data_IF_272171437265
#
_entry.id   IF_272171437265
#
_cell.length_a   1.000
_cell.length_b   1.000
_cell.length_c   1.000
_cell.angle_alpha   90.00
_cell.angle_beta   90.00
_cell.angle_gamma   90.00
#
_symmetry.space_group_name_H-M   'P 1'
#
loop_
_entity.id
_entity.type
_entity.pdbx_description
1 polymer ?
#
# COMPACT_ATOMS: atom_id res chain seq x y z
N UNK A 1 31.84 -27.26 0.59
CA UNK A 1 30.60 -27.19 0.89
C UNK A 1 29.92 -26.42 2.15
N UNK A 2 29.21 -25.35 1.26
CA UNK A 2 28.39 -24.53 1.78
C UNK A 2 27.01 -25.12 2.51
N UNK A 3 26.84 -25.43 3.44
CA UNK A 3 25.70 -25.87 4.25
C UNK A 3 24.70 -24.43 4.12
N UNK A 4 23.93 -24.81 3.50
CA UNK A 4 23.00 -23.29 3.46
C UNK A 4 21.75 -24.45 4.61
N UNK A 5 22.11 -23.83 5.96
CA UNK A 5 20.70 -24.20 6.56
C UNK A 5 19.50 -23.58 6.27
N UNK A 6 18.95 -24.34 5.83
CA UNK A 6 17.09 -24.08 5.25
C UNK A 6 16.76 -23.65 6.26
N UNK A 7 17.02 -21.51 6.27
CA UNK A 7 16.41 -20.90 7.58
C UNK A 7 14.71 -21.00 7.59
N UNK A 8 14.10 -22.01 7.65
CA UNK A 8 12.41 -21.88 7.75
C UNK A 8 12.14 -20.69 8.39
N UNK A 9 11.28 -19.72 7.62
CA UNK A 9 10.88 -18.87 8.46
C UNK A 9 9.64 -18.86 8.93
N UNK A 10 9.50 -19.00 10.65
CA UNK A 10 8.21 -19.62 11.39
C UNK A 10 7.25 -19.24 11.03
N UNK A 11 6.17 -19.78 10.62
CA UNK A 11 5.11 -19.95 10.09
C UNK A 11 4.31 -18.45 11.91
N UNK A 12 4.04 -17.10 11.40
CA UNK A 12 2.49 -16.61 11.85
C UNK A 12 1.97 -17.42 12.62
N UNK A 13 2.22 -17.27 14.55
CA UNK A 13 1.46 -18.65 14.92
C UNK A 13 -0.07 -18.02 15.21
N UNK A 14 -1.36 -18.65 15.18
CA UNK A 14 -2.30 -17.82 14.96
C UNK A 14 -2.83 -16.49 16.35
N UNK A 15 -1.86 -16.78 17.48
CA UNK A 15 -1.90 -15.80 18.39
C UNK A 15 -1.25 -14.65 17.98
N UNK A 16 -0.10 -14.40 16.86
CA UNK A 16 0.18 -13.45 16.41
C UNK A 16 -0.18 -13.23 15.83
N UNK A 17 -1.22 -13.58 14.55
CA UNK A 17 -1.91 -13.14 13.60
C UNK A 17 -2.83 -12.25 14.40
N UNK A 18 -3.89 -12.74 15.72
CA UNK A 18 -5.04 -11.58 16.60
C UNK A 18 -4.37 -11.08 17.01
N UNK A 19 -3.01 -10.75 17.28
CA UNK A 19 -2.33 -9.61 18.17
C UNK A 19 -1.90 -8.62 16.57
N UNK A 20 -1.47 -8.63 15.60
CA UNK A 20 -1.91 -8.14 14.47
C UNK A 20 -2.81 -7.08 14.25
N UNK A 21 -3.74 -7.98 14.35
CA UNK A 21 -5.32 -7.65 13.83
C UNK A 21 -6.23 -6.58 14.77
N UNK A 22 -6.03 -7.12 16.26
CA UNK A 22 -6.19 -5.74 16.95
C UNK A 22 -5.37 -4.55 17.20
N UNK A 23 -4.13 -4.76 16.89
CA UNK A 23 -3.28 -3.40 16.39
C UNK A 23 -3.92 -2.69 15.15
N UNK A 24 -4.11 -3.53 14.22
CA UNK A 24 -4.63 -2.74 12.73
C UNK A 24 -6.16 -2.33 12.96
N UNK A 25 -6.82 -2.62 13.42
CA UNK A 25 -8.54 -2.44 13.88
C UNK A 25 -8.19 -0.83 14.62
N UNK A 26 -7.11 -1.00 16.21
CA UNK A 26 -7.24 0.14 16.86
C UNK A 26 -6.77 1.80 16.06
N UNK A 27 -6.09 1.20 15.27
CA UNK A 27 -5.36 2.35 13.76
C UNK A 27 -6.20 2.13 13.11
N UNK A 28 -7.41 1.28 12.54
CA UNK A 28 -8.71 1.81 11.86
C UNK A 28 -9.05 2.54 12.50
N UNK A 29 -9.87 2.28 13.13
CA UNK A 29 -10.51 3.39 14.41
C UNK A 29 -10.10 4.87 14.48
N UNK A 30 -8.45 4.58 14.79
CA UNK A 30 -8.58 6.43 15.18
C UNK A 30 -7.97 6.90 14.07
N UNK A 31 -8.09 6.34 12.54
CA UNK A 31 -7.90 6.65 11.53
C UNK A 31 -9.01 7.15 10.63
N UNK A 32 -10.00 6.89 11.20
CA UNK A 32 -11.73 6.33 10.70
C UNK A 32 -11.39 6.15 9.40
N UNK A 33 -10.71 4.83 9.32
CA UNK A 33 -10.39 3.70 7.40
C UNK A 33 -11.42 2.43 7.82
N UNK A 34 -11.80 1.73 6.89
CA UNK A 34 -12.34 0.50 6.97
C UNK A 34 -11.09 -0.48 6.92
N UNK A 35 -10.80 -1.79 7.28
CA UNK A 35 -9.85 -2.62 7.24
C UNK A 35 -10.02 -3.22 6.06
N UNK A 36 -11.01 -3.08 5.19
CA UNK A 36 -10.75 -3.36 4.11
C UNK A 36 -9.91 -2.27 3.01
N UNK A 37 -9.62 -0.91 3.24
CA UNK A 37 -9.16 0.32 2.68
C UNK A 37 -7.57 0.03 2.11
N UNK A 38 -7.18 0.48 1.03
CA UNK A 38 -5.82 0.08 0.39
C UNK A 38 -4.86 0.66 1.49
N UNK A 39 -5.44 1.51 2.77
CA UNK A 39 -4.05 2.38 3.62
C UNK A 39 -4.41 1.33 4.68
N UNK A 40 -5.38 0.65 5.54
CA UNK A 40 -4.68 -0.66 5.87
C UNK A 40 -4.28 -1.83 5.98
N UNK A 41 -4.58 -2.20 4.64
CA UNK A 41 -4.00 -3.20 3.85
C UNK A 41 -2.10 -2.64 3.64
N UNK A 42 -2.06 -1.58 3.26
CA UNK A 42 -0.45 -1.35 3.48
C UNK A 42 0.33 -1.63 4.81
N UNK A 43 -0.54 -0.52 6.08
CA UNK A 43 -0.26 -0.98 7.50
C UNK A 43 0.22 -2.20 7.80
N UNK A 44 -0.83 -3.36 7.52
CA UNK A 44 -1.13 -4.79 7.93
C UNK A 44 0.34 -5.10 7.09
N UNK A 45 0.41 -4.51 6.10
CA UNK A 45 2.01 -5.55 5.78
C UNK A 45 3.17 -4.79 6.37
N UNK A 46 3.38 -3.98 6.66
CA UNK A 46 4.04 -2.96 7.70
C UNK A 46 4.38 -3.75 9.19
N UNK A 47 3.27 -4.22 9.67
CA UNK A 47 2.88 -4.74 10.81
C UNK A 47 3.42 -6.38 10.96
N UNK A 48 3.15 -6.64 10.03
CA UNK A 48 3.95 -8.12 9.85
C UNK A 48 5.79 -7.73 9.34
N UNK A 49 5.91 -6.93 8.62
CA UNK A 49 7.51 -6.46 8.38
C UNK A 49 8.35 -6.06 9.92
N UNK A 50 7.59 -5.44 10.65
CA UNK A 50 8.05 -5.15 11.53
C UNK A 50 8.21 -6.70 12.59
N UNK A 51 7.02 -7.26 13.23
CA UNK A 51 6.96 -8.61 13.47
C UNK A 51 7.78 -9.35 13.25
N UNK A 52 8.04 -9.89 11.93
CA UNK A 52 9.22 -10.33 11.07
C UNK A 52 10.76 -10.05 11.79
N UNK A 53 10.50 -8.62 12.19
CA UNK A 53 12.07 -7.73 12.39
C UNK A 53 12.42 -8.28 13.48
N UNK A 54 11.20 -8.58 14.48
CA UNK A 54 11.65 -8.88 15.91
C UNK A 54 10.74 -7.88 16.35
N UNK A 55 9.74 -6.93 16.34
CA UNK A 55 9.22 -6.15 17.10
C UNK A 55 7.77 -7.31 17.31
N UNK A 56 7.67 -8.03 18.80
CA UNK A 56 6.63 -8.68 19.20
C UNK A 56 5.65 -7.61 20.31
N UNK A 57 6.16 -7.18 20.53
CA UNK A 57 5.25 -6.26 21.57
C UNK A 57 4.34 -5.21 21.11
N UNK A 58 2.50 -5.53 21.16
CA UNK A 58 1.35 -5.07 21.00
C UNK A 58 2.19 -3.53 20.90
N UNK A 59 2.24 -2.86 22.42
CA UNK A 59 2.53 -1.45 22.58
C UNK A 59 3.50 -0.71 21.41
N UNK A 60 4.53 -1.49 21.45
CA UNK A 60 5.22 -0.89 20.48
C UNK A 60 5.07 -0.54 19.18
N UNK A 61 3.94 -1.98 18.29
CA UNK A 61 3.68 -1.78 17.14
C UNK A 61 2.81 -0.72 16.99
N UNK A 62 1.64 -0.74 17.92
CA UNK A 62 0.98 0.40 17.83
C UNK A 62 1.59 2.03 18.00
N UNK A 63 2.64 2.14 18.49
CA UNK A 63 3.69 3.28 18.68
C UNK A 63 3.86 3.58 17.97
N UNK A 64 4.83 2.88 17.17
CA UNK A 64 5.16 2.72 15.59
C UNK A 64 4.13 3.30 14.59
N UNK A 65 3.14 2.97 14.14
CA UNK A 65 1.71 3.10 13.24
C UNK A 65 1.24 4.72 13.64
N UNK A 66 1.93 5.66 15.06
CA UNK A 66 1.12 6.85 15.10
C UNK A 66 2.31 7.33 14.24
N UNK A 67 3.37 7.12 14.22
CA UNK A 67 4.46 8.23 13.46
C UNK A 67 4.45 7.86 11.62
N UNK A 68 3.59 6.78 11.26
CA UNK A 68 3.61 6.28 9.87
C UNK A 68 2.45 7.82 9.28
N UNK A 69 3.04 8.43 8.81
CA UNK A 69 2.08 9.09 7.83
C UNK A 69 2.29 8.39 6.61
N UNK A 70 0.77 7.83 6.77
CA UNK A 70 0.14 6.92 5.73
C UNK A 70 -0.13 8.08 4.50
N UNK A 71 0.08 8.39 3.11
CA UNK A 71 -0.21 9.37 2.68
C UNK A 71 -1.10 8.52 0.97
N UNK A 72 -2.61 8.95 1.84
CA UNK A 72 -3.69 8.09 1.47
C UNK A 72 -3.91 8.80 -0.01
N UNK A 73 -3.33 10.04 -0.26
CA UNK A 73 -3.97 10.27 -1.72
C UNK A 73 -2.79 9.64 -3.04
N UNK A 74 -1.61 8.67 -2.37
CA UNK A 74 -0.57 7.79 -3.28
C UNK A 74 -1.03 6.93 -3.18
N UNK A 75 -1.79 5.97 -2.84
CA UNK A 75 -2.72 4.79 -1.97
C UNK A 75 -4.05 4.72 -3.56
N UNK A 76 -4.12 5.76 -3.78
CA UNK A 76 -5.30 6.14 -4.70
C UNK A 76 -4.38 5.92 -6.28
N UNK A 77 -4.80 4.22 -6.47
CA UNK A 77 -4.39 3.43 -7.68
C UNK A 77 -5.09 4.67 -8.80
N UNK A 78 -4.59 5.05 -9.69
CA UNK A 78 -5.12 5.77 -10.69
C UNK A 78 -5.81 4.81 -11.85
N UNK A 79 -7.22 4.68 -11.40
CA UNK A 79 -7.94 4.09 -11.83
C UNK A 79 -8.66 4.80 -13.13
N UNK A 80 -8.17 5.48 -13.83
CA UNK A 80 -8.08 6.14 -15.03
C UNK A 80 -7.64 5.50 -16.17
N UNK A 81 -8.00 4.54 -16.90
CA UNK A 81 -7.46 4.00 -18.30
C UNK A 81 -6.79 5.13 -18.80
N UNK A 82 -5.64 5.11 -19.11
CA UNK A 82 -5.26 6.32 -20.05
C UNK A 82 -5.49 6.09 -21.74
N UNK A 83 -6.64 6.69 -21.78
CA UNK A 83 -6.86 6.30 -22.93
C UNK A 83 -5.89 7.19 -23.70
N UNK A 84 -5.83 6.75 -25.43
CA UNK A 84 -5.03 7.35 -25.92
C UNK A 84 -6.08 8.79 -26.46
N UNK A 85 -5.65 9.98 -26.42
CA UNK A 85 -5.94 11.29 -26.84
C UNK A 85 -6.71 10.64 -28.07
N UNK A 86 -7.76 11.06 -29.16
CA UNK A 86 -8.25 10.80 -30.32
C UNK A 86 -6.95 11.95 -30.93
N UNK A 87 -6.54 11.24 -31.94
CA UNK A 87 -6.00 12.66 -32.86
C UNK A 87 -6.78 13.17 -33.48
N UNK A 88 -7.35 14.62 -33.11
CA UNK A 88 -8.21 14.99 -33.84
C UNK A 88 -7.70 16.12 -35.16
N UNK A 89 -8.35 14.89 -36.05
CA UNK A 89 -8.62 15.88 -37.34
C UNK A 89 -8.00 16.63 -38.43
N UNK A 90 -7.81 16.31 -39.45
CA UNK A 90 -7.26 17.18 -40.49
C UNK A 90 -7.69 18.66 -40.43
N UNK A 91 -7.12 19.83 -40.49
CA UNK A 91 -7.15 20.74 -41.18
C UNK A 91 -6.04 20.43 -42.87
N UNK A 92 -7.48 20.41 -43.73
CA UNK A 92 -7.30 21.12 -45.05
C UNK A 92 -7.79 22.35 -45.14
N UNK A 93 -6.45 23.23 -45.68
CA UNK A 93 -6.68 24.88 -46.43
C UNK A 93 -5.76 24.68 -47.41
N UNK A 94 -6.15 24.50 -48.49
CA UNK A 94 -5.76 24.77 -50.20
C UNK A 94 -6.06 26.28 -50.12
N UNK A 95 -5.30 27.19 -50.90
CA UNK A 95 -6.07 28.05 -51.80
C UNK A 95 -5.57 29.63 -51.13
N UNK A 96 -4.53 30.01 -51.95
CA UNK A 96 -3.86 31.65 -51.77
C UNK A 96 -3.46 32.00 -53.26
N UNK A 97 -4.11 32.48 -54.18
CA UNK A 97 -3.72 33.95 -55.76
C UNK A 97 -2.58 34.63 -55.25
N UNK A 98 -1.63 34.09 -56.13
CA UNK A 98 -0.79 35.44 -56.39
C UNK A 98 -0.71 35.66 -57.90
N UNK A 99 -0.87 36.68 -58.14
CA UNK A 99 -1.13 37.21 -59.49
C UNK A 99 0.43 37.33 -60.28
#
# INVERSE_FOLDING_TARGET
MTQHSGITKPALQPGDIAMLQAVLQGWCQEKSCGMASPAAQHVARELVSWFECGIRDQGKLSGLMRYMQVDFNSLSIPTKPRRPEPLRSAVNIGETSVL
#
